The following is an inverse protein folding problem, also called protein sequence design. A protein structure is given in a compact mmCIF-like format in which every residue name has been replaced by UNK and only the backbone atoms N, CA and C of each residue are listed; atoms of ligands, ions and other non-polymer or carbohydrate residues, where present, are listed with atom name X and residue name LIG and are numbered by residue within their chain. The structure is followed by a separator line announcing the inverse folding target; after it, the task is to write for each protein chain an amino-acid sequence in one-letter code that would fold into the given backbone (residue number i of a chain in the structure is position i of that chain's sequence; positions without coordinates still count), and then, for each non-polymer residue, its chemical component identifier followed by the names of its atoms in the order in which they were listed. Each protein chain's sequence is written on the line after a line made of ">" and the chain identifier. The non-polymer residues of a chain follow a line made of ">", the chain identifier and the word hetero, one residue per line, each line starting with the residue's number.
data_IF_805666684885
#
_entry.id   IF_805666684885
#
_cell.length_a   1.000
_cell.length_b   1.000
_cell.length_c   1.000
_cell.angle_alpha   90.00
_cell.angle_beta   90.00
_cell.angle_gamma   90.00
#
_symmetry.space_group_name_H-M   'P 1'
#
loop_
_entity.id
_entity.type
_entity.pdbx_description
1 polymer ?
#
# COMPACT_ATOMS: atom_id res chain seq x y z
N UNK A 1 -32.85 34.94 28.90
CA UNK A 1 -33.47 34.10 27.64
C UNK A 1 -32.84 34.85 26.68
N UNK A 2 -33.55 35.77 25.85
CA UNK A 2 -33.08 36.69 24.35
C UNK A 2 -31.83 36.92 24.44
N UNK A 3 -30.94 36.62 25.02
CA UNK A 3 -29.46 36.71 25.10
C UNK A 3 -28.61 35.52 24.52
N UNK A 4 -29.20 34.00 25.03
CA UNK A 4 -28.96 32.96 25.20
C UNK A 4 -28.91 32.23 23.74
N UNK A 5 -30.72 32.75 23.36
CA UNK A 5 -31.02 32.13 22.38
C UNK A 5 -29.86 32.88 20.91
N UNK A 6 -29.69 34.52 21.17
CA UNK A 6 -29.04 35.11 20.15
C UNK A 6 -27.83 34.26 19.40
N UNK A 7 -26.91 33.69 20.92
CA UNK A 7 -25.69 33.47 20.79
C UNK A 7 -25.72 31.90 20.00
N UNK A 8 -26.93 31.08 20.47
CA UNK A 8 -27.41 30.15 19.81
C UNK A 8 -27.47 30.02 18.51
N UNK A 9 -28.24 31.15 18.26
CA UNK A 9 -28.17 31.76 16.72
C UNK A 9 -27.04 31.77 15.80
N UNK A 10 -26.28 32.63 16.86
CA UNK A 10 -25.11 32.71 15.83
C UNK A 10 -24.10 31.81 15.67
N UNK A 11 -23.82 30.80 16.56
CA UNK A 11 -23.26 29.33 16.86
C UNK A 11 -23.92 28.60 15.61
N UNK A 12 -25.24 28.30 15.37
CA UNK A 12 -25.94 27.63 14.49
C UNK A 12 -25.08 28.45 13.05
N UNK A 13 -25.58 29.75 12.87
CA UNK A 13 -25.12 30.23 11.40
C UNK A 13 -24.01 30.17 11.05
N UNK A 14 -23.40 30.19 12.37
CA UNK A 14 -21.95 30.09 12.02
C UNK A 14 -21.19 28.57 11.37
N UNK A 15 -21.57 27.82 12.09
CA UNK A 15 -21.62 26.12 11.92
C UNK A 15 -22.23 25.67 10.39
N UNK A 16 -23.24 26.24 10.42
CA UNK A 16 -24.47 26.29 8.94
C UNK A 16 -23.14 27.04 7.76
N UNK A 17 -22.59 27.99 7.96
CA UNK A 17 -21.95 28.56 7.51
C UNK A 17 -20.34 27.76 6.90
N UNK A 18 -19.66 27.44 8.58
CA UNK A 18 -19.00 26.32 8.11
C UNK A 18 -19.25 25.03 7.63
N UNK A 19 -20.45 24.94 7.78
CA UNK A 19 -20.31 23.37 7.33
C UNK A 19 -21.10 23.68 5.76
N UNK A 20 -21.39 24.98 5.27
CA UNK A 20 -21.37 24.81 3.77
C UNK A 20 -20.06 25.33 3.16
N UNK A 21 -19.26 25.71 3.68
CA UNK A 21 -17.67 25.68 3.29
C UNK A 21 -16.50 24.46 3.68
N UNK A 22 -17.23 24.06 4.69
CA UNK A 22 -16.86 22.13 4.54
C UNK A 22 -17.29 21.10 3.88
N UNK A 23 -16.95 21.11 2.58
CA UNK A 23 -16.74 19.74 1.75
C UNK A 23 -15.52 19.08 2.76
N UNK A 24 -16.62 18.00 3.65
CA UNK A 24 -15.99 16.72 4.10
C UNK A 24 -14.78 16.56 3.70
N UNK A 25 -13.96 16.75 3.75
CA UNK A 25 -12.28 16.35 3.30
C UNK A 25 -12.38 14.76 2.88
N UNK A 26 -11.93 15.22 1.23
CA UNK A 26 -11.65 14.09 0.62
C UNK A 26 -10.89 12.98 1.54
N UNK A 27 -11.63 11.88 1.55
CA UNK A 27 -10.42 10.55 2.34
C UNK A 27 -9.62 9.56 0.96
N UNK A 28 -8.40 9.53 1.59
CA UNK A 28 -7.50 9.43 0.92
C UNK A 28 -6.89 8.20 1.35
N UNK A 29 -6.33 6.96 0.94
CA UNK A 29 -5.61 5.77 1.29
C UNK A 29 -4.39 5.94 0.44
N UNK A 30 -3.28 5.71 0.70
CA UNK A 30 -2.19 5.62 -0.13
C UNK A 30 -1.75 3.96 -0.01
N UNK A 31 -1.55 3.50 -1.39
CA UNK A 31 -0.43 2.40 -1.28
C UNK A 31 1.02 2.87 -1.91
N UNK A 32 2.00 2.84 -1.17
CA UNK A 32 3.04 2.64 -1.01
C UNK A 32 4.39 1.55 -1.48
N UNK A 33 4.85 1.79 -2.78
CA UNK A 33 5.91 0.77 -3.04
C UNK A 33 7.14 2.17 -3.61
N UNK A 34 8.49 1.07 -2.50
CA UNK A 34 9.97 2.21 -2.62
C UNK A 34 10.64 1.57 -3.82
N UNK A 35 10.46 0.63 -4.18
CA UNK A 35 11.25 -0.43 -5.55
C UNK A 35 10.56 -0.05 -6.81
N UNK A 36 9.29 -0.13 -7.06
CA UNK A 36 8.93 -0.27 -8.25
C UNK A 36 7.21 0.45 -7.95
N UNK A 37 6.35 0.43 -8.96
CA UNK A 37 5.28 1.10 -9.23
C UNK A 37 4.28 -0.18 -9.22
N UNK A 38 4.29 -1.40 -9.52
CA UNK A 38 3.98 -2.56 -9.94
C UNK A 38 3.14 -2.61 -8.66
N UNK A 39 4.24 -2.97 -7.55
CA UNK A 39 3.28 -3.14 -5.99
C UNK A 39 2.00 -2.61 -5.59
N UNK A 40 2.71 -1.06 -5.56
CA UNK A 40 1.54 -0.36 -4.83
C UNK A 40 0.19 -0.11 -5.93
N UNK A 41 0.28 -0.37 -7.46
CA UNK A 41 -0.90 -0.35 -8.26
C UNK A 41 -1.56 -1.95 -7.88
N UNK A 42 -0.70 -2.85 -7.54
CA UNK A 42 -1.89 -3.93 -7.48
C UNK A 42 -2.38 -4.17 -6.45
N UNK A 43 -1.91 -3.16 -5.39
CA UNK A 43 -2.53 -2.89 -3.68
C UNK A 43 -4.12 -2.27 -4.00
N UNK A 44 -3.44 -1.08 -4.78
CA UNK A 44 -4.70 -0.03 -5.32
C UNK A 44 -5.45 -1.13 -5.51
N UNK A 45 -5.18 -1.93 -6.65
CA UNK A 45 -6.63 -2.69 -7.31
C UNK A 45 -7.39 -3.84 -7.26
N UNK A 46 -6.22 -4.56 -5.93
CA UNK A 46 -6.88 -5.18 -4.90
C UNK A 46 -8.20 -4.83 -3.90
N UNK A 47 -7.80 -3.56 -3.21
CA UNK A 47 -8.80 -2.86 -2.40
C UNK A 47 -9.66 -1.81 -3.34
N UNK A 48 -9.62 -1.76 -4.30
CA UNK A 48 -11.14 -1.49 -5.40
C UNK A 48 -11.60 -2.22 -5.92
N UNK A 49 -10.71 -3.75 -6.28
CA UNK A 49 -12.21 -4.99 -6.98
C UNK A 49 -13.00 -5.32 -6.26
N UNK A 50 -12.51 -5.25 -4.38
CA UNK A 50 -13.18 -5.98 -3.13
C UNK A 50 -13.58 -5.10 -2.86
N UNK A 51 -13.53 -3.96 -2.99
CA UNK A 51 -14.77 -2.46 -2.67
C UNK A 51 -14.83 -2.26 -1.33
N UNK A 52 -13.07 -2.40 -0.98
CA UNK A 52 -12.86 -2.18 0.84
C UNK A 52 -12.89 -0.79 0.59
N UNK A 53 -12.80 0.16 0.30
CA UNK A 53 -12.81 1.44 0.26
C UNK A 53 -14.23 2.58 -0.43
N UNK A 54 -15.50 2.08 -0.06
CA UNK A 54 -16.29 3.10 -0.72
C UNK A 54 -16.17 4.21 -0.19
N UNK A 55 -15.85 5.37 0.43
CA UNK A 55 -15.61 6.25 0.73
C UNK A 55 -14.44 6.77 0.81
N UNK A 56 -13.32 6.52 0.38
CA UNK A 56 -12.20 6.88 0.76
C UNK A 56 -11.01 6.66 -1.28
N UNK A 57 -10.64 7.56 -1.28
CA UNK A 57 -9.98 7.17 -2.76
C UNK A 57 -9.03 6.74 -2.47
N UNK A 58 -7.91 5.93 -3.22
CA UNK A 58 -7.04 4.63 -3.10
C UNK A 58 -5.99 5.52 -4.43
N UNK A 59 -4.86 5.57 -3.86
CA UNK A 59 -3.71 6.21 -4.69
C UNK A 59 -2.44 6.02 -4.64
N UNK A 60 -2.21 5.09 -5.78
CA UNK A 60 -0.94 4.54 -5.80
C UNK A 60 0.52 5.48 -5.92
N UNK A 61 1.35 5.00 -5.26
CA UNK A 61 2.59 5.98 -5.01
C UNK A 61 3.94 5.07 -5.14
N UNK A 62 4.47 5.71 -6.01
CA UNK A 62 5.77 4.75 -6.14
C UNK A 62 6.86 5.62 -5.60
N UNK A 63 8.04 5.99 -4.63
CA UNK A 63 8.75 6.92 -4.68
C UNK A 63 9.89 6.31 -3.83
N UNK A 64 10.86 5.96 -4.04
CA UNK A 64 11.91 5.46 -3.06
C UNK A 64 13.12 6.60 -2.23
N UNK A 65 12.33 7.53 -2.89
CA UNK A 65 13.13 9.19 -2.47
C UNK A 65 11.80 9.36 -0.97
N UNK A 66 12.45 9.31 0.28
CA UNK A 66 11.63 9.89 1.40
C UNK A 66 11.31 11.66 1.64
N UNK A 67 12.13 12.27 0.69
CA UNK A 67 11.35 14.27 1.35
C UNK A 67 10.52 13.72 -0.12
N UNK A 68 10.77 13.68 -1.35
CA UNK A 68 10.23 13.65 -2.18
C UNK A 68 9.01 12.78 -2.15
N UNK A 69 8.57 11.64 -1.17
CA UNK A 69 7.59 11.01 -0.43
C UNK A 69 7.03 12.36 0.14
N UNK A 70 7.39 12.14 1.57
CA UNK A 70 7.10 13.70 2.01
C UNK A 70 6.15 15.21 1.55
N UNK A 71 6.82 15.49 0.31
CA UNK A 71 6.04 16.53 -0.35
C UNK A 71 5.00 16.19 -0.98
N UNK A 72 5.55 15.14 -1.41
CA UNK A 72 3.47 14.60 -2.14
C UNK A 72 2.39 13.72 -1.31
N UNK A 73 2.88 13.79 0.15
CA UNK A 73 1.86 13.92 0.93
C UNK A 73 1.48 14.77 1.56
N UNK A 74 2.27 15.75 1.59
CA UNK A 74 1.84 17.24 2.75
C UNK A 74 0.93 17.76 1.04
N UNK A 75 1.28 17.35 -0.20
CA UNK A 75 0.39 18.15 -1.17
C UNK A 75 -0.68 17.57 -1.10
N UNK A 76 -1.28 16.35 -1.09
CA UNK A 76 -2.44 15.81 -1.08
C UNK A 76 -3.16 15.99 0.48
N UNK A 77 -2.54 16.39 1.65
CA UNK A 77 -3.09 16.76 2.65
C UNK A 77 -3.73 18.07 2.38
N UNK A 78 -2.96 18.95 1.35
CA UNK A 78 -3.65 20.46 1.57
C UNK A 78 -5.19 20.05 1.36
N UNK A 79 -5.93 18.85 0.24
CA UNK A 79 -6.95 19.17 -0.13
C UNK A 79 -7.88 17.75 0.51
N UNK A 80 -7.14 17.09 1.29
CA UNK A 80 -7.46 15.13 1.46
C UNK A 80 -6.79 14.95 3.27
N UNK A 81 -8.07 13.94 3.75
CA UNK A 81 -7.36 13.36 4.85
C UNK A 81 -6.11 12.05 4.67
N UNK A 82 -5.52 11.98 4.83
CA UNK A 82 -5.23 10.96 4.25
C UNK A 82 -5.45 9.89 5.72
N UNK A 83 -5.86 8.52 5.04
CA UNK A 83 -6.39 7.75 6.61
C UNK A 83 -5.66 6.81 6.92
N UNK A 84 -4.66 6.32 6.01
CA UNK A 84 -3.44 5.18 6.23
C UNK A 84 -2.69 4.87 5.21
N UNK A 85 -1.01 4.59 5.05
CA UNK A 85 -0.17 4.43 3.99
C UNK A 85 -0.84 2.70 4.42
N UNK A 86 -0.66 2.08 3.02
CA UNK A 86 -0.26 0.46 2.87
C UNK A 86 0.49 0.15 1.87
N UNK A 87 1.50 -0.93 2.28
CA UNK A 87 3.29 -0.78 2.06
C UNK A 87 3.37 -2.18 2.37
N UNK A 88 4.97 -2.41 1.89
CA UNK A 88 5.50 -3.75 2.58
C UNK A 88 6.53 -2.98 3.04
N UNK A 89 6.94 -1.87 3.11
CA UNK A 89 8.14 -0.95 4.13
C UNK A 89 6.94 0.59 4.53
N UNK A 90 6.91 0.17 5.98
CA UNK A 90 6.27 1.36 6.61
C UNK A 90 7.33 2.78 6.71
N UNK A 91 7.27 3.75 5.93
CA UNK A 91 8.10 4.93 5.66
C UNK A 91 8.29 5.67 7.12
N UNK A 92 7.97 5.37 8.21
CA UNK A 92 7.22 6.42 9.56
C UNK A 92 7.72 8.32 8.91
N UNK A 93 6.10 8.62 8.19
CA UNK A 93 6.19 9.60 8.07
C UNK A 93 5.07 10.74 8.69
N UNK A 94 4.78 11.77 8.84
CA UNK A 94 4.07 12.51 9.11
C UNK A 94 3.02 11.72 10.02
N UNK A 95 3.29 11.25 11.14
CA UNK A 95 2.30 10.30 11.93
C UNK A 95 1.59 9.45 11.06
N UNK A 96 1.79 9.21 10.17
CA UNK A 96 0.04 8.85 9.21
C UNK A 96 0.03 6.96 9.69
N UNK A 97 -1.04 6.54 10.12
CA UNK A 97 -1.04 5.04 10.21
C UNK A 97 -0.48 4.13 8.93
N UNK A 98 -0.33 3.00 9.37
CA UNK A 98 0.31 2.49 8.19
C UNK A 98 0.04 0.82 8.75
N UNK A 99 -0.35 0.51 7.45
CA UNK A 99 -0.47 -1.27 7.40
C UNK A 99 0.50 -1.54 6.51
N UNK A 100 0.39 -2.93 6.73
CA UNK A 100 1.70 -4.18 5.92
C UNK A 100 0.79 -4.57 5.47
N UNK A 101 0.99 -4.24 3.77
CA UNK A 101 0.80 -5.21 2.72
C UNK A 101 0.33 -6.30 2.85
N UNK A 102 1.03 -7.44 3.75
CA UNK A 102 0.92 -9.25 4.47
C UNK A 102 -0.70 -8.66 5.24
N UNK A 103 -1.15 -7.77 6.36
CA UNK A 103 -1.71 -7.44 7.11
C UNK A 103 -2.93 -7.21 6.53
N UNK A 104 -3.24 -6.44 5.52
CA UNK A 104 -4.17 -6.14 4.44
C UNK A 104 -4.74 -7.20 3.43
N UNK A 105 -3.83 -8.04 3.05
CA UNK A 105 -4.01 -9.56 2.83
C UNK A 105 -4.22 -10.96 3.50
N UNK A 106 -3.66 -10.89 4.81
CA UNK A 106 -4.12 -11.95 5.66
C UNK A 106 -5.87 -11.66 6.40
N UNK A 107 -6.32 -10.13 6.06
CA UNK A 107 -7.70 -10.03 6.51
C UNK A 107 -8.80 -10.80 5.32
N UNK A 108 -9.70 -11.28 6.13
CA UNK A 108 -10.95 -11.52 4.92
C UNK A 108 -11.36 -10.52 4.33
N UNK A 109 -11.96 -10.36 3.26
CA UNK A 109 -12.22 -9.61 2.17
C UNK A 109 -12.97 -8.68 2.84
N UNK A 110 -14.47 -9.42 3.60
CA UNK A 110 -15.50 -8.65 4.28
C UNK A 110 -14.85 -7.85 5.71
N UNK A 111 -14.26 -8.31 6.28
CA UNK A 111 -13.35 -7.41 7.06
C UNK A 111 -12.31 -6.07 6.76
N UNK A 112 -12.00 -6.31 5.36
CA UNK A 112 -11.33 -5.05 5.08
C UNK A 112 -11.80 -3.34 5.41
N UNK A 113 -12.95 -3.22 4.99
CA UNK A 113 -13.49 -1.98 5.48
C UNK A 113 -13.65 -1.73 6.92
N UNK A 114 -13.55 -2.26 7.81
CA UNK A 114 -12.97 -2.50 8.98
C UNK A 114 -11.99 -2.59 9.42
N UNK A 115 -10.82 -2.79 8.81
CA UNK A 115 -9.40 -3.24 8.94
C UNK A 115 -9.05 -1.39 8.44
N UNK A 116 -9.25 -1.03 7.70
CA UNK A 116 -9.07 0.16 7.06
C UNK A 116 -9.63 1.14 7.75
N UNK A 117 -10.76 1.38 8.65
CA UNK A 117 -11.44 1.93 9.20
C UNK A 117 -10.58 2.58 10.69
N UNK A 118 -10.10 1.07 11.53
CA UNK A 118 -9.58 0.75 12.85
C UNK A 118 -8.44 0.96 12.80
N UNK A 119 -7.68 0.49 11.87
CA UNK A 119 -6.03 0.50 11.62
C UNK A 119 -5.52 -0.62 12.91
N UNK A 120 -6.75 -1.52 13.29
CA UNK A 120 -6.48 -2.81 14.48
C UNK A 120 -6.34 -4.28 13.69
N UNK A 121 -5.37 -4.89 13.78
CA UNK A 121 -4.95 -5.97 13.39
C UNK A 121 -5.44 -6.68 14.84
N UNK A 122 -5.78 -8.06 14.56
CA UNK A 122 -5.98 -9.20 14.69
C UNK A 122 -4.90 -9.82 14.07
N UNK A 123 -3.91 -10.97 15.01
CA UNK A 123 -3.08 -11.35 13.72
C UNK A 123 -3.53 -12.45 13.41
N UNK A 124 -3.55 -12.50 11.93
CA UNK A 124 -4.05 -13.38 10.66
C UNK A 124 -2.82 -13.74 9.90
N UNK A 125 -3.03 -15.12 9.57
CA UNK A 125 -2.35 -15.70 8.56
C UNK A 125 -2.06 -15.56 6.91
N UNK A 126 -0.75 -14.91 6.32
CA UNK A 126 -1.41 -14.23 5.11
C UNK A 126 -1.77 -15.86 4.29
N UNK A 127 -3.23 -15.72 3.33
CA UNK A 127 -3.50 -16.43 1.94
C UNK A 127 -2.63 -15.93 1.37
N UNK A 128 -1.52 -16.96 1.23
CA UNK A 128 -0.88 -17.03 -0.55
C UNK A 128 -1.46 -17.43 -1.24
N UNK A 129 -2.67 -18.10 -1.35
CA UNK A 129 -3.65 -18.77 -2.21
C UNK A 129 -4.31 -17.68 -3.08
N UNK A 130 -4.66 -16.66 -1.89
CA UNK A 130 -5.91 -15.68 -2.38
C UNK A 130 -4.86 -14.97 -2.77
N UNK A 131 -3.63 -14.14 -2.23
CA UNK A 131 -2.58 -13.24 -3.02
C UNK A 131 -2.69 -13.50 -3.86
N UNK A 132 -1.99 -14.76 -4.54
CA UNK A 132 -1.36 -14.84 -5.83
C UNK A 132 -2.80 -14.96 -6.55
N UNK A 133 -3.55 -15.48 -6.53
CA UNK A 133 -5.37 -15.45 -7.74
C UNK A 133 -5.27 -13.94 -7.69
N UNK A 134 -5.45 -13.06 -6.55
CA UNK A 134 -6.10 -11.60 -7.23
C UNK A 134 -4.32 -10.76 -7.85
N UNK A 135 -3.13 -11.14 -7.55
CA UNK A 135 -2.33 -10.95 -8.63
C UNK A 135 -2.49 -11.56 -9.76
N UNK A 136 -3.11 -12.94 -10.55
CA UNK A 136 -3.17 -13.01 -11.77
C UNK A 136 -3.90 -12.57 -12.50
N UNK A 137 -5.09 -11.62 -11.90
CA UNK A 137 -5.84 -10.92 -12.69
C UNK A 137 -5.20 -9.45 -12.98
N UNK A 138 -4.01 -9.78 -12.81
CA UNK A 138 -3.21 -8.43 -12.98
C UNK A 138 -2.15 -8.33 -13.96
N UNK A 139 -1.55 -10.03 -13.92
CA UNK A 139 -0.39 -10.20 -14.13
C UNK A 139 -0.44 -11.07 -15.53
N UNK A 140 -0.15 -10.49 -16.77
CA UNK A 140 -1.16 -10.84 -17.84
C UNK A 140 0.13 -11.53 -18.89
N UNK A 141 1.51 -11.89 -18.29
CA UNK A 141 2.43 -12.38 -19.24
C UNK A 141 3.01 -13.25 -18.39
N UNK A 142 2.42 -13.94 -17.20
CA UNK A 142 2.67 -14.84 -16.77
C UNK A 142 1.98 -16.07 -16.20
N UNK A 143 2.47 -17.17 -16.01
CA UNK A 143 1.26 -18.52 -15.15
C UNK A 143 1.17 -18.42 -14.23
N UNK A 144 0.30 -17.91 -13.68
CA UNK A 144 0.28 -17.28 -12.11
C UNK A 144 0.56 -18.62 -11.22
N UNK A 145 0.27 -19.96 -11.57
CA UNK A 145 0.61 -21.07 -11.07
C UNK A 145 1.53 -21.28 -10.67
N UNK A 146 2.50 -21.60 -12.00
CA UNK A 146 3.68 -21.76 -11.76
C UNK A 146 4.86 -20.72 -11.34
N UNK A 147 4.14 -19.23 -11.51
CA UNK A 147 4.68 -18.28 -10.83
C UNK A 147 5.05 -18.58 -9.00
N UNK A 148 3.74 -19.19 -8.45
CA UNK A 148 3.25 -19.19 -7.17
C UNK A 148 4.58 -20.04 -6.84
N UNK A 149 4.20 -21.03 -7.53
CA UNK A 149 5.06 -22.87 -7.11
C UNK A 149 6.86 -22.30 -6.91
N UNK A 150 7.37 -21.66 -8.25
CA UNK A 150 8.45 -20.73 -8.35
C UNK A 150 9.20 -20.03 -6.67
N UNK A 151 7.97 -18.97 -6.47
CA UNK A 151 8.11 -17.93 -5.68
C UNK A 151 7.99 -18.43 -4.49
N UNK A 152 7.21 -19.50 -4.31
CA UNK A 152 7.29 -19.93 -2.32
C UNK A 152 8.47 -21.09 -2.39
N UNK A 153 9.14 -21.74 -3.07
CA UNK A 153 10.16 -22.67 -3.44
C UNK A 153 11.22 -21.55 -2.86
N UNK A 154 11.78 -20.55 -3.71
CA UNK A 154 12.48 -19.81 -3.61
C UNK A 154 12.47 -18.90 -2.21
N UNK A 155 11.38 -18.43 -1.68
CA UNK A 155 11.26 -18.19 -0.54
C UNK A 155 11.95 -18.85 1.04
N UNK A 156 11.62 -20.40 0.40
CA UNK A 156 11.39 -21.48 1.32
C UNK A 156 13.18 -21.75 1.43
N UNK A 157 13.80 -21.45 0.35
CA UNK A 157 15.08 -21.50 0.12
C UNK A 157 15.66 -20.36 0.70
N UNK A 158 15.13 -19.31 0.82
CA UNK A 158 16.02 -18.44 1.55
C UNK A 158 15.64 -17.82 3.11
N UNK A 159 14.51 -18.27 3.17
CA UNK A 159 14.27 -18.88 4.60
C UNK A 159 15.17 -19.38 5.24
N UNK A 160 15.41 -20.40 4.87
CA UNK A 160 16.54 -21.54 5.54
C UNK A 160 18.15 -21.05 6.09
N UNK A 161 18.33 -19.78 5.20
CA UNK A 161 19.60 -18.90 5.61
C UNK A 161 19.49 -17.59 6.24
N UNK A 162 18.38 -16.91 5.49
CA UNK A 162 17.72 -15.46 6.66
C UNK A 162 16.63 -15.28 6.81
N UNK A 163 16.18 -15.64 7.89
CA UNK A 163 14.84 -15.62 8.70
C UNK A 163 14.13 -14.71 8.10
N UNK A 164 12.97 -14.35 7.44
CA UNK A 164 12.19 -13.34 7.24
C UNK A 164 10.79 -13.07 8.19
N UNK A 165 10.53 -12.14 8.06
CA UNK A 165 9.03 -11.41 8.89
C UNK A 165 8.73 -11.83 7.95
N UNK A 166 6.72 -12.07 7.85
CA UNK A 166 5.47 -12.62 7.26
C UNK A 166 5.80 -11.11 5.99
N UNK A 167 5.85 -9.73 6.58
CA UNK A 167 5.76 -8.60 5.71
C UNK A 167 6.89 -8.90 4.43
N UNK A 168 8.22 -9.06 5.20
CA UNK A 168 9.25 -9.09 3.98
C UNK A 168 9.54 -10.09 2.85
N UNK A 169 8.59 -11.69 3.22
CA UNK A 169 8.11 -12.69 2.28
C UNK A 169 7.14 -12.26 1.28
N UNK A 170 5.70 -11.75 1.93
CA UNK A 170 4.92 -11.15 1.12
C UNK A 170 5.35 -10.12 0.18
N UNK A 171 6.16 -9.31 0.60
CA UNK A 171 6.50 -7.81 -0.23
C UNK A 171 7.34 -8.28 -1.27
N UNK A 172 8.53 -9.61 -0.78
CA UNK A 172 9.81 -10.09 -1.73
C UNK A 172 8.71 -10.82 -3.12
N UNK A 173 7.92 -11.82 -2.76
CA UNK A 173 7.10 -12.44 -3.22
C UNK A 173 6.28 -11.47 -4.55
N UNK A 174 5.66 -10.63 -4.05
CA UNK A 174 4.92 -9.20 -4.57
C UNK A 174 6.05 -8.57 -6.05
N UNK A 175 7.20 -8.09 -5.18
CA UNK A 175 7.99 -7.76 -6.26
C UNK A 175 8.67 -8.35 -7.34
N UNK A 176 9.17 -9.47 -6.47
CA UNK A 176 9.50 -10.61 -8.02
C UNK A 176 8.32 -11.02 -8.82
N UNK A 177 7.10 -11.04 -8.65
CA UNK A 177 5.90 -11.36 -9.70
C UNK A 177 5.58 -10.63 -10.51
N UNK A 178 5.91 -9.19 -9.90
CA UNK A 178 5.36 -7.40 -10.41
C UNK A 178 6.92 -7.24 -11.72
N UNK A 179 8.39 -7.74 -11.27
CA UNK A 179 9.50 -7.87 -12.17
C UNK A 179 9.35 -9.21 -13.13
N UNK A 180 8.86 -10.30 -12.62
CA UNK A 180 8.74 -11.72 -13.65
C UNK A 180 8.03 -10.94 -15.20
N UNK A 181 6.89 -10.47 -14.74
CA UNK A 181 5.50 -10.00 -15.57
C UNK A 181 6.25 -8.91 -16.34
N UNK A 182 6.83 -7.91 -15.47
CA UNK A 182 7.26 -6.72 -16.97
C UNK A 182 8.04 -7.42 -17.72
N UNK A 183 9.66 -7.97 -17.16
CA UNK A 183 10.37 -8.90 -17.95
C UNK A 183 9.52 -9.43 -19.20
N UNK A 184 8.56 -10.66 -18.97
CA UNK A 184 7.84 -11.59 -19.59
C UNK A 184 6.90 -10.30 -20.91
N UNK A 185 6.42 -9.42 -20.74
CA UNK A 185 5.91 -8.66 -21.12
C UNK A 185 6.87 -7.47 -22.42
N UNK A 186 8.05 -7.72 -22.17
CA UNK A 186 9.44 -7.15 -22.69
C UNK A 186 9.30 -5.70 -22.30
N UNK A 187 8.97 -5.37 -21.05
CA UNK A 187 8.61 -3.58 -20.38
C UNK A 187 10.41 -4.01 -19.96
N UNK A 188 10.52 -2.64 -20.43
CA UNK A 188 11.99 -1.95 -20.10
C UNK A 188 12.25 -1.84 -18.73
N UNK A 189 13.79 -3.04 -18.21
CA UNK A 189 14.36 -3.18 -17.03
C UNK A 189 14.37 -1.59 -16.87
N UNK A 190 13.94 -1.38 -15.47
CA UNK A 190 14.31 -0.32 -14.77
C UNK A 190 15.78 -0.15 -14.33
N UNK A 191 16.77 0.90 -14.72
CA UNK A 191 17.79 0.84 -14.30
C UNK A 191 18.39 1.57 -12.98
N UNK A 192 19.06 0.58 -12.08
CA UNK A 192 18.73 1.29 -10.92
C UNK A 192 20.18 2.17 -10.23
N UNK A 193 19.93 3.20 -10.40
CA UNK A 193 21.26 4.16 -10.58
C UNK A 193 22.58 3.85 -9.23
N UNK A 194 21.89 2.59 -8.69
CA UNK A 194 22.88 2.23 -7.83
C UNK A 194 23.20 1.10 -7.61
N UNK A 195 22.87 0.51 -8.87
CA UNK A 195 23.32 -1.49 -8.73
C UNK A 195 24.92 -1.21 -9.02
N UNK A 196 26.02 -0.69 -9.40
CA UNK A 196 27.07 -0.82 -9.05
C UNK A 196 27.23 -1.16 -7.43
N UNK A 197 27.04 -0.15 -6.74
CA UNK A 197 27.29 -0.36 -5.33
C UNK A 197 26.67 -0.98 -4.64
N UNK A 198 25.64 -1.66 -5.10
CA UNK A 198 24.71 -2.66 -4.28
C UNK A 198 25.80 -4.07 -4.82
N UNK A 199 26.00 -4.18 -5.98
CA UNK A 199 26.82 -5.35 -6.61
C UNK A 199 28.47 -5.58 -5.85
N UNK A 200 28.93 -4.59 -5.56
CA UNK A 200 30.31 -4.23 -4.88
C UNK A 200 30.06 -4.50 -3.16
N UNK A 201 28.82 -3.89 -3.03
CA UNK A 201 28.76 -4.34 -1.60
C UNK A 201 28.55 -5.64 -1.24
N UNK A 202 27.60 -6.40 -2.01
CA UNK A 202 26.94 -7.93 -2.00
C UNK A 202 27.35 -8.53 -2.99
N UNK A 203 28.92 -8.90 -3.33
CA UNK A 203 29.39 -9.39 -4.37
C UNK A 203 29.01 -10.85 -3.91
N UNK A 204 29.32 -11.36 -2.78
CA UNK A 204 29.33 -12.44 -2.38
C UNK A 204 27.85 -13.16 -2.95
N UNK A 205 27.07 -12.50 -2.87
CA UNK A 205 25.63 -13.23 -3.61
C UNK A 205 25.14 -13.42 -4.92
N UNK A 206 26.29 -12.57 -5.39
CA UNK A 206 25.92 -12.25 -6.85
C UNK A 206 26.84 -13.45 -7.81
N UNK A 207 27.79 -14.34 -7.00
CA UNK A 207 28.14 -15.82 -7.60
C UNK A 207 27.58 -17.00 -7.36
#
# INVERSE_FOLDING_TARGET
>A
AAIADGVDRVYRMAAESLGALWHSPKKVIVTLCTTSEGVALQMKQYLIQHKACTDAEVIALSLSDRNLLREKLLELMQGAVILCIIGTYDPDILAIPFLSAADVLAVPVERLPELLRTQRMEKAEVDFDEMFRCLGDHLEYVDIGRLKEALMELAEQIEEKYPMSLDTKTGLMMHIACAVNRIAGRGVSIENPHREEIVQKYHGVYR
#
